data_IF_028225876923
#
_entry.id   IF_028225876923
#
_cell.length_a   1.000
_cell.length_b   1.000
_cell.length_c   1.000
_cell.angle_alpha   90.00
_cell.angle_beta   90.00
_cell.angle_gamma   90.00
#
_symmetry.space_group_name_H-M   'P 1'
#
loop_
_entity.id
_entity.type
_entity.pdbx_description
1 polymer ?
#
# COMPACT_ATOMS: atom_id res chain seq x y z
N UNK A 1 -22.54 6.48 36.58
CA UNK A 1 -22.41 6.59 35.38
C UNK A 1 -20.60 7.28 35.12
N UNK A 2 -19.49 6.64 35.34
CA UNK A 2 -18.40 7.69 35.18
C UNK A 2 -18.53 8.14 33.88
N UNK A 3 -18.31 9.34 33.80
CA UNK A 3 -18.16 10.10 32.34
C UNK A 3 -16.37 10.51 32.10
N UNK A 4 -16.59 9.58 31.43
CA UNK A 4 -14.54 9.99 31.13
C UNK A 4 -14.58 11.26 30.01
N UNK A 5 -14.65 11.90 30.94
CA UNK A 5 -14.35 13.55 30.11
C UNK A 5 -12.98 13.00 29.70
N UNK A 6 -12.21 13.02 28.37
CA UNK A 6 -10.99 12.86 27.83
C UNK A 6 -10.93 14.93 27.82
N UNK A 7 -9.60 15.10 28.15
CA UNK A 7 -8.69 16.25 28.62
C UNK A 7 -8.86 16.60 27.30
N UNK A 8 -8.82 18.31 26.72
CA UNK A 8 -8.98 17.91 25.55
C UNK A 8 -7.72 18.14 25.29
N UNK A 9 -6.88 17.97 26.03
CA UNK A 9 -5.19 17.90 25.12
C UNK A 9 -4.95 16.44 24.25
N UNK A 10 -6.05 15.36 24.61
CA UNK A 10 -5.85 14.18 24.29
C UNK A 10 -6.67 13.82 22.69
N UNK A 11 -7.41 14.85 22.39
CA UNK A 11 -7.86 14.91 21.05
C UNK A 11 -7.05 14.96 19.92
N UNK A 12 -6.75 14.09 18.95
CA UNK A 12 -6.37 14.00 18.25
C UNK A 12 -5.98 14.79 17.02
N UNK A 13 -7.45 15.48 17.18
CA UNK A 13 -7.61 16.54 15.58
C UNK A 13 -7.44 17.71 16.41
N UNK A 14 -7.07 17.99 17.47
CA UNK A 14 -7.01 19.34 18.38
C UNK A 14 -5.28 19.87 17.70
N UNK A 15 -5.67 21.19 16.77
CA UNK A 15 -4.21 22.01 16.88
C UNK A 15 -3.98 21.71 15.23
N UNK A 16 -4.64 20.28 14.79
CA UNK A 16 -4.08 19.48 13.43
C UNK A 16 -4.51 20.88 12.58
N UNK A 17 -5.61 21.19 12.07
CA UNK A 17 -5.99 22.33 11.20
C UNK A 17 -7.23 21.17 9.98
N UNK A 18 -7.21 20.05 10.82
CA UNK A 18 -7.96 19.22 10.56
C UNK A 18 -9.71 18.66 11.33
N UNK A 19 -10.16 18.56 10.04
CA UNK A 19 -11.79 18.29 10.66
C UNK A 19 -12.44 17.06 10.70
N UNK A 20 -13.52 16.77 11.48
CA UNK A 20 -13.89 14.95 11.58
C UNK A 20 -14.74 15.00 10.23
N UNK A 21 -15.41 15.88 9.66
CA UNK A 21 -15.89 15.36 8.39
C UNK A 21 -15.15 15.72 7.19
N UNK A 22 -14.12 15.57 6.91
CA UNK A 22 -13.53 15.61 5.83
C UNK A 22 -12.64 14.17 5.47
N UNK A 23 -11.68 14.13 4.58
CA UNK A 23 -11.71 12.89 3.93
C UNK A 23 -10.31 12.56 4.95
N UNK A 24 -10.09 11.62 5.52
CA UNK A 24 -8.82 11.30 6.09
C UNK A 24 -7.60 10.06 5.08
N UNK A 25 -6.46 10.41 5.51
CA UNK A 25 -5.59 9.42 4.78
C UNK A 25 -4.40 9.24 5.70
N UNK A 26 -4.08 7.91 5.82
CA UNK A 26 -2.88 7.09 6.99
C UNK A 26 -1.94 6.92 6.26
N UNK A 27 -0.40 7.52 6.22
CA UNK A 27 0.93 6.27 5.69
C UNK A 27 1.50 5.54 6.89
N UNK A 28 1.48 4.11 6.29
CA UNK A 28 2.29 3.30 7.34
C UNK A 28 3.29 2.46 6.66
N UNK A 29 4.88 3.50 7.08
CA UNK A 29 5.67 3.13 6.19
C UNK A 29 6.59 1.40 6.67
N UNK A 30 7.69 1.19 6.22
CA UNK A 30 8.36 -0.19 6.45
C UNK A 30 9.69 0.00 7.41
N UNK A 31 10.49 -1.70 7.45
CA UNK A 31 11.62 -1.43 8.22
C UNK A 31 12.38 -0.28 8.02
N UNK A 32 13.12 0.11 8.98
CA UNK A 32 14.16 1.15 9.09
C UNK A 32 13.71 2.38 7.97
N UNK A 33 12.75 3.21 8.23
CA UNK A 33 12.10 4.04 7.50
C UNK A 33 11.13 4.61 8.09
N UNK A 34 10.99 6.03 7.96
CA UNK A 34 10.28 7.04 8.91
C UNK A 34 9.62 8.23 7.95
N UNK A 35 8.96 8.96 8.87
CA UNK A 35 8.04 9.76 8.63
C UNK A 35 8.46 11.13 7.67
N UNK A 36 10.05 11.69 7.76
CA UNK A 36 10.56 13.10 7.73
C UNK A 36 11.39 12.91 6.74
N UNK A 37 12.23 11.69 6.45
CA UNK A 37 13.38 11.66 5.84
C UNK A 37 13.23 10.86 4.55
N UNK A 38 11.93 9.82 4.48
CA UNK A 38 11.71 8.59 3.57
C UNK A 38 11.26 9.57 2.06
N UNK A 39 11.97 9.47 0.97
CA UNK A 39 11.41 10.29 -0.21
C UNK A 39 10.01 9.60 -0.83
N UNK A 40 10.37 8.85 -0.67
CA UNK A 40 8.58 7.96 -1.31
C UNK A 40 7.30 8.51 -0.30
N UNK A 41 7.91 8.21 1.33
CA UNK A 41 6.72 8.45 1.95
C UNK A 41 6.27 10.69 2.11
N UNK A 42 6.98 10.76 1.53
CA UNK A 42 6.89 12.44 1.40
C UNK A 42 6.45 12.70 0.13
N UNK A 43 6.73 12.16 -0.89
CA UNK A 43 5.72 12.33 -2.35
C UNK A 43 4.61 11.47 -1.96
N UNK A 44 4.21 10.45 -1.49
CA UNK A 44 3.17 10.21 -1.14
C UNK A 44 2.20 11.37 -0.38
N UNK A 45 2.48 11.51 0.61
CA UNK A 45 2.10 12.51 1.69
C UNK A 45 1.41 13.50 0.47
N UNK A 46 2.38 14.16 -0.43
CA UNK A 46 2.03 15.47 -1.27
C UNK A 46 0.93 15.10 -1.82
N UNK A 47 1.59 13.68 -2.73
CA UNK A 47 0.13 13.16 -3.65
C UNK A 47 -1.20 12.89 -3.21
N UNK A 48 -1.18 12.59 -1.91
CA UNK A 48 -2.05 11.84 -1.14
C UNK A 48 -3.24 13.48 -0.67
N UNK A 49 -2.53 14.73 -0.19
CA UNK A 49 -2.88 16.02 -0.20
C UNK A 49 -3.65 16.40 -1.28
N UNK A 50 -2.56 16.49 -2.49
CA UNK A 50 -3.23 17.50 -3.88
C UNK A 50 -4.32 16.48 -4.39
N UNK A 51 -4.55 14.86 -4.18
CA UNK A 51 -5.56 14.21 -5.34
C UNK A 51 -6.49 13.45 -4.16
N UNK A 52 -6.10 13.53 -3.33
CA UNK A 52 -7.37 12.96 -2.09
C UNK A 52 -8.26 14.25 -1.14
N UNK A 53 -7.24 15.13 -1.12
CA UNK A 53 -7.08 16.17 -0.12
C UNK A 53 -8.36 15.58 1.52
N UNK A 54 -8.23 16.68 1.88
CA UNK A 54 -8.21 16.40 3.82
C UNK A 54 -6.73 16.02 4.09
N UNK A 55 -7.33 15.55 5.27
CA UNK A 55 -6.26 15.24 6.82
C UNK A 55 -5.18 14.20 5.70
N UNK A 56 -3.63 14.36 6.29
CA UNK A 56 -3.00 13.19 5.51
C UNK A 56 -2.40 13.07 6.96
N UNK A 57 -2.23 11.91 7.82
CA UNK A 57 -0.87 11.19 8.93
C UNK A 57 -0.42 10.49 8.18
N UNK A 58 0.86 10.72 8.66
CA UNK A 58 2.26 9.23 8.23
C UNK A 58 2.07 8.35 10.30
N UNK A 59 2.55 7.21 10.31
CA UNK A 59 2.69 6.88 11.24
C UNK A 59 3.82 6.43 11.61
N UNK A 60 4.13 7.48 12.55
CA UNK A 60 6.24 7.06 12.59
C UNK A 60 6.30 6.06 13.82
N UNK A 61 6.72 4.68 13.73
CA UNK A 61 7.48 3.83 14.32
C UNK A 61 8.76 3.49 14.54
N UNK A 62 9.54 4.36 13.74
CA UNK A 62 11.33 3.93 13.46
C UNK A 62 11.93 3.92 14.48
N UNK A 63 11.48 4.68 15.94
CA UNK A 63 12.36 3.91 17.21
C UNK A 63 11.97 2.20 17.58
N UNK A 64 10.78 1.39 17.17
CA UNK A 64 10.65 0.65 16.47
C UNK A 64 11.97 -0.19 15.32
N UNK A 65 11.45 0.71 14.18
CA UNK A 65 11.85 -0.03 13.05
C UNK A 65 13.84 -0.13 13.08
N UNK A 66 14.24 0.63 13.61
CA UNK A 66 15.38 1.12 12.99
C UNK A 66 16.65 0.34 13.31
N UNK A 67 16.00 -0.78 14.19
CA UNK A 67 16.81 -1.95 15.01
C UNK A 67 16.84 -2.92 14.20
N UNK A 68 17.22 -4.35 14.55
CA UNK A 68 16.95 -5.72 14.03
C UNK A 68 15.57 -5.70 13.77
N UNK A 69 15.40 -6.50 12.51
CA UNK A 69 14.47 -7.02 12.02
C UNK A 69 13.20 -7.94 12.93
N UNK A 70 14.27 -8.89 12.99
CA UNK A 70 13.18 -9.78 14.23
C UNK A 70 12.66 -8.96 15.54
N UNK A 71 13.47 -8.18 15.81
CA UNK A 71 12.91 -7.42 16.98
C UNK A 71 11.57 -6.54 16.60
N UNK A 72 11.55 -6.01 15.17
CA UNK A 72 10.37 -5.14 15.33
C UNK A 72 9.06 -6.44 14.59
N UNK A 73 9.82 -7.07 14.09
CA UNK A 73 8.42 -8.41 14.06
C UNK A 73 8.38 -8.80 15.81
N UNK A 74 8.48 -9.02 16.52
CA UNK A 74 8.59 -9.19 18.32
C UNK A 74 7.94 -7.88 19.01
N UNK A 75 8.13 -7.02 18.10
CA UNK A 75 6.92 -5.71 18.53
C UNK A 75 5.65 -5.47 17.52
N UNK A 76 5.29 -6.32 16.56
CA UNK A 76 4.39 -6.54 15.88
C UNK A 76 3.02 -5.78 16.66
N UNK A 77 2.35 -6.73 17.63
CA UNK A 77 1.43 -6.03 18.59
C UNK A 77 1.47 -4.92 19.27
N UNK A 78 2.05 -4.92 19.74
CA UNK A 78 2.22 -3.25 20.62
C UNK A 78 2.04 -2.51 19.36
N UNK A 79 2.94 -2.36 18.52
CA UNK A 79 2.58 -1.36 17.42
C UNK A 79 1.20 -1.46 16.62
N UNK A 80 0.78 -2.46 16.25
CA UNK A 80 -0.65 -2.50 15.72
C UNK A 80 -1.37 -2.05 16.87
N UNK A 81 -2.02 -2.22 17.88
CA UNK A 81 -2.32 -1.83 18.76
C UNK A 81 -2.74 -0.28 18.98
N UNK A 82 -1.31 0.27 18.89
CA UNK A 82 -1.49 1.55 18.77
C UNK A 82 -1.73 2.11 17.51
N UNK A 83 -1.72 1.81 16.37
CA UNK A 83 -2.36 2.15 14.86
C UNK A 83 -4.03 2.07 15.26
N UNK A 84 -4.35 0.78 15.53
CA UNK A 84 -5.68 0.29 16.15
C UNK A 84 -6.51 1.39 17.26
N UNK A 85 -5.81 2.48 18.11
CA UNK A 85 -6.45 2.93 19.17
C UNK A 85 -6.64 4.15 18.23
N UNK A 86 -4.91 4.67 17.49
CA UNK A 86 -4.91 5.54 16.92
C UNK A 86 -6.42 6.05 16.16
N UNK A 87 -6.89 4.93 15.06
CA UNK A 87 -8.05 5.22 14.33
C UNK A 87 -9.17 4.94 15.09
N UNK A 88 -9.31 4.42 16.31
CA UNK A 88 -10.86 4.39 17.08
C UNK A 88 -10.83 5.38 17.59
N UNK A 89 -9.79 6.71 18.01
CA UNK A 89 -10.12 7.57 18.95
C UNK A 89 -10.26 9.23 17.34
N UNK A 90 -9.67 8.52 16.13
CA UNK A 90 -10.42 9.39 15.14
C UNK A 90 -11.71 9.31 15.12
N UNK A 91 -12.12 8.01 15.01
CA UNK A 91 -13.82 7.77 14.78
C UNK A 91 -14.40 8.34 15.94
N UNK A 92 -14.15 8.12 17.34
CA UNK A 92 -14.66 8.88 18.26
C UNK A 92 -14.38 10.21 18.06
N UNK A 93 -13.55 11.14 17.48
CA UNK A 93 -13.60 12.40 17.19
C UNK A 93 -14.39 12.30 15.95
N UNK A 94 -15.30 11.68 15.59
CA UNK A 94 -15.78 11.65 14.23
C UNK A 94 -15.73 11.74 12.98
N UNK A 95 -14.06 11.09 12.82
CA UNK A 95 -13.76 10.74 11.68
C UNK A 95 -14.42 9.61 11.16
N UNK A 96 -14.74 9.78 10.05
CA UNK A 96 -15.66 8.38 8.96
C UNK A 96 -14.70 7.17 8.80
N UNK A 97 -15.22 6.50 8.74
CA UNK A 97 -14.18 5.31 8.26
C UNK A 97 -14.48 5.34 6.67
N UNK A 98 -15.30 5.42 6.73
CA UNK A 98 -15.79 5.04 5.26
C UNK A 98 -15.48 6.49 4.45
N UNK A 99 -14.78 7.20 5.27
CA UNK A 99 -13.68 8.43 4.21
C UNK A 99 -12.41 8.15 4.37
N UNK A 100 -11.92 6.97 5.12
CA UNK A 100 -10.32 6.85 5.74
C UNK A 100 -9.98 5.44 4.50
N UNK A 101 -8.79 6.52 4.05
CA UNK A 101 -8.00 5.11 2.93
C UNK A 101 -6.42 5.17 4.06
N UNK A 102 -5.71 4.24 3.92
CA UNK A 102 -4.58 3.68 4.72
C UNK A 102 -3.98 3.34 3.37
N UNK A 103 -2.63 3.70 3.38
CA UNK A 103 -1.60 3.00 2.53
C UNK A 103 -0.47 2.83 3.80
N UNK A 104 -0.25 1.36 3.25
CA UNK A 104 1.14 0.53 4.05
C UNK A 104 1.97 0.13 3.52
N UNK A 105 3.46 0.00 3.53
CA UNK A 105 4.50 -0.73 2.90
C UNK A 105 5.24 -2.00 3.62
N UNK A 106 5.37 -2.77 3.31
CA UNK A 106 6.57 -3.79 3.82
C UNK A 106 5.78 -4.24 4.81
N UNK A 107 6.41 -3.41 6.44
CA UNK A 107 5.93 -4.20 7.60
C UNK A 107 4.96 -3.62 7.71
N UNK A 108 4.62 -1.98 7.07
CA UNK A 108 3.32 -1.24 7.76
C UNK A 108 2.22 -1.57 6.94
N UNK A 109 2.45 -2.16 5.77
CA UNK A 109 1.42 -2.83 5.13
C UNK A 109 0.36 -4.09 5.90
N UNK A 110 1.45 -4.95 6.67
CA UNK A 110 1.00 -5.80 7.35
C UNK A 110 0.10 -5.33 8.83
N UNK A 111 0.50 -4.27 9.07
CA UNK A 111 -0.24 -3.04 10.37
C UNK A 111 -1.18 -2.56 9.75
N UNK A 112 -1.83 -1.83 8.37
CA UNK A 112 -2.55 -1.50 8.06
C UNK A 112 -3.67 -2.93 7.85
N UNK A 113 -3.36 -3.85 7.18
CA UNK A 113 -4.46 -5.28 6.62
C UNK A 113 -4.51 -5.60 7.97
N UNK A 114 -4.04 -5.79 9.35
CA UNK A 114 -4.12 -6.63 10.28
C UNK A 114 -5.31 -5.74 10.84
N UNK A 115 -5.16 -4.28 11.35
CA UNK A 115 -5.50 -3.40 11.64
C UNK A 115 -6.94 -3.27 11.16
N UNK A 116 -7.04 -3.15 9.11
CA UNK A 116 -8.29 -2.98 9.17
C UNK A 116 -9.17 -4.11 9.09
N UNK A 117 -8.54 -5.46 9.20
CA UNK A 117 -9.23 -6.93 9.07
C UNK A 117 -10.07 -7.26 10.94
N UNK A 118 -9.52 -6.25 11.88
CA UNK A 118 -9.91 -6.15 13.09
C UNK A 118 -10.78 -4.86 13.58
N UNK A 119 -10.74 -3.78 12.68
CA UNK A 119 -11.76 -3.17 12.74
C UNK A 119 -13.12 -3.61 12.31
N UNK A 120 -13.31 -4.65 11.15
CA UNK A 120 -14.10 -5.39 10.75
C UNK A 120 -14.94 -5.03 9.66
N UNK A 121 -16.27 -5.75 9.45
CA UNK A 121 -17.22 -4.63 8.59
C UNK A 121 -17.27 -4.38 7.58
N UNK A 122 -15.50 -4.31 6.92
CA UNK A 122 -15.20 -3.56 5.39
C UNK A 122 -15.86 -1.56 5.36
N UNK A 123 -15.78 -1.53 7.31
CA UNK A 123 -15.96 0.19 6.96
C UNK A 123 -14.94 1.06 6.72
N UNK A 124 -13.69 0.93 6.60
CA UNK A 124 -12.83 1.60 6.24
C UNK A 124 -12.86 1.60 4.63
N UNK A 125 -12.68 3.34 4.13
CA UNK A 125 -12.43 3.36 2.67
C UNK A 125 -12.19 2.49 1.83
N UNK A 126 -10.82 2.59 2.03
CA UNK A 126 -10.31 1.37 1.34
C UNK A 126 -8.40 1.34 2.06
N UNK A 127 -7.97 0.33 1.57
CA UNK A 127 -6.44 0.08 2.00
C UNK A 127 -5.62 -0.43 0.43
N UNK A 128 -4.38 0.51 0.43
CA UNK A 128 -3.69 0.06 -0.62
C UNK A 128 -2.63 0.06 0.01
N UNK A 129 -1.86 -1.25 -0.60
CA UNK A 129 -0.45 -1.89 0.24
C UNK A 129 0.48 -1.84 -0.98
N UNK A 130 1.76 -1.68 -0.41
CA UNK A 130 2.77 -1.99 -1.38
C UNK A 130 3.48 -2.93 -0.64
N UNK A 131 4.57 -4.01 -1.39
CA UNK A 131 4.87 -5.44 -1.31
C UNK A 131 5.23 -5.81 0.32
N UNK A 132 3.94 -6.30 0.66
CA UNK A 132 3.56 -6.63 1.89
C UNK A 132 4.78 -7.78 2.58
N UNK A 133 5.53 -7.34 3.98
CA UNK A 133 6.15 -8.05 4.27
C UNK A 133 6.16 -9.58 4.36
N UNK A 134 6.50 -10.77 3.99
CA UNK A 134 6.56 -11.75 3.88
C UNK A 134 7.12 -12.49 5.41
N UNK A 135 8.75 -12.33 5.63
CA UNK A 135 9.32 -12.84 6.58
C UNK A 135 8.72 -12.50 7.81
N UNK A 136 8.74 -13.43 8.73
CA UNK A 136 7.99 -13.00 9.87
C UNK A 136 6.22 -13.47 9.84
N UNK A 137 5.88 -13.24 8.59
CA UNK A 137 4.18 -13.02 8.69
C UNK A 137 3.85 -14.55 7.78
N UNK A 138 4.68 -14.74 6.79
CA UNK A 138 4.05 -15.78 6.36
C UNK A 138 4.31 -17.31 7.09
N UNK A 139 5.08 -17.31 7.97
CA UNK A 139 4.96 -18.70 9.01
C UNK A 139 3.88 -18.62 10.05
N UNK A 140 3.30 -17.43 10.02
CA UNK A 140 2.48 -17.03 11.50
C UNK A 140 0.93 -18.05 10.72
N UNK A 141 0.30 -18.44 11.55
CA UNK A 141 -1.23 -18.88 10.88
C UNK A 141 -2.08 -18.09 11.00
N UNK A 142 -2.25 -16.49 12.08
CA UNK A 142 -2.86 -16.10 11.46
C UNK A 142 -3.17 -15.21 10.49
N UNK A 143 -1.51 -14.58 9.75
CA UNK A 143 -1.66 -14.05 8.77
C UNK A 143 -1.56 -15.31 7.24
N UNK A 144 -1.55 -16.94 7.80
CA UNK A 144 -1.90 -17.56 6.25
C UNK A 144 -3.21 -17.49 6.09
N UNK A 145 -4.11 -17.94 7.15
CA UNK A 145 -5.53 -17.78 6.73
C UNK A 145 -6.41 -16.88 7.01
N UNK A 146 -5.87 -15.46 6.98
CA UNK A 146 -6.44 -14.08 6.75
C UNK A 146 -6.84 -13.72 5.13
N UNK A 147 -7.86 -13.58 5.64
CA UNK A 147 -8.61 -12.90 4.30
C UNK A 147 -8.73 -11.29 3.96
N UNK A 148 -7.57 -10.67 3.52
CA UNK A 148 -7.40 -8.97 3.64
C UNK A 148 -8.69 -8.32 2.86
N UNK A 149 -9.51 -9.34 2.40
CA UNK A 149 -10.62 -8.69 1.47
C UNK A 149 -11.75 -8.02 2.49
N UNK A 150 -11.60 -8.05 3.58
CA UNK A 150 -12.32 -8.02 5.09
C UNK A 150 -12.24 -6.94 5.49
N UNK A 151 -10.53 -6.12 5.44
CA UNK A 151 -10.29 -4.61 6.06
C UNK A 151 -11.24 -3.66 5.78
N UNK A 152 -10.87 -3.57 4.49
CA UNK A 152 -11.85 -2.48 3.92
C UNK A 152 -12.55 -2.62 2.56
N UNK A 153 -13.75 -1.55 2.31
CA UNK A 153 -14.64 -1.70 1.44
C UNK A 153 -13.66 -1.90 0.18
N UNK A 154 -12.46 -1.87 -0.37
CA UNK A 154 -11.68 -2.29 -1.05
C UNK A 154 -10.07 -2.15 -0.95
N UNK A 155 -9.18 -3.36 -1.43
CA UNK A 155 -8.59 -3.80 -0.67
C UNK A 155 -7.14 -3.76 -2.27
N UNK A 156 -6.35 -3.10 -2.64
CA UNK A 156 -4.84 -3.02 -3.27
C UNK A 156 -4.13 -3.10 -2.89
N UNK A 157 -3.48 -4.48 -3.25
CA UNK A 157 -2.23 -5.21 -2.95
C UNK A 157 -1.00 -5.37 -4.41
N UNK A 158 -0.02 -4.44 -3.93
CA UNK A 158 1.06 -4.49 -5.27
C UNK A 158 2.07 -5.36 -4.75
N UNK A 159 2.48 -5.88 -5.56
CA UNK A 159 3.74 -7.50 -5.12
C UNK A 159 4.73 -6.84 -6.17
N UNK A 160 6.03 -6.64 -5.41
CA UNK A 160 7.48 -6.77 -6.31
C UNK A 160 8.27 -7.29 -5.90
N UNK A 161 8.27 -7.76 -5.02
CA UNK A 161 9.72 -8.75 -4.89
C UNK A 161 9.24 -10.21 -3.99
N UNK A 162 10.33 -10.85 -4.18
CA UNK A 162 10.27 -12.39 -3.92
C UNK A 162 10.75 -12.57 -2.69
N UNK A 163 12.18 -11.58 -2.33
CA UNK A 163 13.05 -11.85 -1.32
C UNK A 163 12.47 -11.28 0.28
N UNK A 164 11.30 -10.20 -0.19
CA UNK A 164 10.76 -9.82 0.86
C UNK A 164 9.25 -9.59 1.06
N UNK A 165 8.54 -9.84 0.02
CA UNK A 165 7.54 -9.55 -0.37
C UNK A 165 7.24 -11.22 0.53
N UNK A 166 5.52 -11.15 0.39
CA UNK A 166 4.74 -12.14 0.71
C UNK A 166 4.72 -13.35 0.03
N UNK A 167 4.52 -14.54 0.07
CA UNK A 167 4.25 -15.47 -0.50
C UNK A 167 3.24 -15.92 -0.52
N UNK A 168 2.19 -15.09 -0.18
CA UNK A 168 0.60 -14.91 0.05
C UNK A 168 -0.48 -14.16 -0.50
N UNK A 169 0.24 -13.78 -2.18
CA UNK A 169 -0.52 -12.73 -2.31
C UNK A 169 -1.48 -12.52 -3.00
N UNK A 170 -2.74 -13.65 -3.24
CA UNK A 170 -3.46 -13.77 -3.47
C UNK A 170 -5.04 -13.43 -2.30
N UNK A 171 -4.77 -12.11 -1.52
CA UNK A 171 -5.52 -12.26 -0.59
C UNK A 171 -6.38 -10.91 -0.41
N UNK A 172 -5.98 -10.19 -1.49
CA UNK A 172 -6.66 -8.71 -2.05
C UNK A 172 -8.03 -8.85 -2.50
N UNK A 173 -8.45 -7.38 -3.17
CA UNK A 173 -9.45 -7.64 -4.24
C UNK A 173 -8.59 -7.54 -5.58
N UNK A 174 -7.69 -6.49 -5.26
CA UNK A 174 -6.82 -6.25 -6.42
C UNK A 174 -5.39 -6.62 -6.27
N UNK A 175 -5.23 -7.53 -6.49
CA UNK A 175 -3.23 -8.44 -6.75
C UNK A 175 -2.50 -8.02 -7.47
N UNK A 176 -1.50 -6.51 -7.41
CA UNK A 176 -0.76 -6.52 -8.97
C UNK A 176 0.51 -6.98 -8.82
N UNK A 177 0.73 -7.57 -9.56
CA UNK A 177 1.84 -8.50 -10.06
C UNK A 177 2.57 -7.63 -10.77
N UNK A 178 3.72 -6.62 -10.71
CA UNK A 178 4.22 -5.72 -11.02
C UNK A 178 5.97 -6.33 -11.65
N UNK A 179 6.01 -5.94 -13.11
CA UNK A 179 7.76 -6.61 -13.43
C UNK A 179 7.37 -7.88 -13.75
N UNK A 180 8.50 -8.52 -13.64
CA UNK A 180 8.29 -9.98 -13.25
C UNK A 180 7.85 -10.72 -12.33
N UNK A 181 6.15 -10.73 -13.06
CA UNK A 181 5.56 -11.72 -12.29
C UNK A 181 5.02 -10.85 -10.75
N UNK A 182 5.42 -9.80 -10.30
CA UNK A 182 5.32 -9.37 -8.85
C UNK A 182 6.27 -10.19 -8.29
N UNK A 183 7.77 -10.70 -8.39
CA UNK A 183 8.70 -11.19 -7.98
C UNK A 183 10.18 -10.21 -8.29
N UNK A 184 10.63 -9.81 -9.40
CA UNK A 184 11.41 -9.22 -9.67
C UNK A 184 11.01 -7.72 -10.43
N UNK A 185 11.91 -6.49 -10.32
CA UNK A 185 11.78 -5.39 -10.94
C UNK A 185 12.84 -5.07 -11.79
N UNK A 186 12.49 -5.13 -13.21
CA UNK A 186 13.72 -4.77 -14.24
C UNK A 186 14.82 -3.21 -13.53
N UNK A 187 14.13 -2.36 -13.28
CA UNK A 187 14.88 -1.13 -12.51
C UNK A 187 15.30 -1.61 -11.24
N UNK A 188 14.98 -2.40 -10.29
CA UNK A 188 16.03 -2.81 -9.22
C UNK A 188 17.32 -2.73 -8.75
N UNK A 189 17.90 -1.84 -8.07
CA UNK A 189 19.27 -1.48 -7.78
C UNK A 189 19.44 -1.82 -6.23
N UNK A 190 20.61 -1.32 -5.86
CA UNK A 190 20.86 -1.44 -4.45
C UNK A 190 19.95 -1.10 -3.37
N UNK A 191 19.53 -1.24 -1.95
CA UNK A 191 19.07 -1.10 -0.96
C UNK A 191 19.08 1.14 -1.00
N UNK A 192 18.03 1.46 -0.73
CA UNK A 192 16.76 1.14 -0.47
C UNK A 192 16.01 0.17 -2.26
N UNK A 193 16.34 0.57 -3.20
CA UNK A 193 15.53 1.15 -4.58
C UNK A 193 15.78 -0.71 -5.16
N UNK A 194 15.67 -1.36 -4.63
CA UNK A 194 15.59 -2.50 -4.65
C UNK A 194 14.16 -3.30 -5.18
N UNK A 195 13.85 -4.17 -5.70
CA UNK A 195 12.60 -4.83 -6.06
C UNK A 195 11.47 -5.06 -4.83
N UNK A 196 11.73 -5.01 -3.41
CA UNK A 196 10.80 -4.29 -2.72
C UNK A 196 11.06 -2.95 -2.36
N UNK A 197 11.52 -2.12 -2.03
CA UNK A 197 11.61 -0.60 -2.20
C UNK A 197 11.03 0.04 -3.10
N UNK A 198 10.99 -0.57 -4.39
CA UNK A 198 10.61 0.31 -5.92
C UNK A 198 8.91 0.30 -5.97
N UNK A 199 7.82 -0.70 -5.11
CA UNK A 199 6.75 -0.46 -4.99
C UNK A 199 6.08 1.08 -4.28
N UNK A 200 6.95 1.52 -3.56
CA UNK A 200 5.83 2.77 -3.25
C UNK A 200 6.75 4.07 -4.06
N UNK A 201 7.71 3.55 -4.77
CA UNK A 201 8.12 4.66 -6.05
C UNK A 201 7.09 4.39 -6.94
N UNK A 202 6.60 3.26 -7.42
CA UNK A 202 5.84 2.63 -8.52
C UNK A 202 4.28 3.42 -8.21
N UNK A 203 3.60 2.74 -7.04
CA UNK A 203 2.88 3.41 -6.55
C UNK A 203 2.40 5.48 -6.74
N UNK A 204 3.60 5.93 -6.27
CA UNK A 204 3.89 7.51 -6.26
C UNK A 204 3.72 7.46 -7.93
N UNK A 205 4.36 7.04 -8.90
CA UNK A 205 4.78 7.60 -10.39
C UNK A 205 3.51 6.79 -10.77
N UNK A 206 2.19 6.27 -10.03
CA UNK A 206 0.98 6.04 -10.48
C UNK A 206 -0.12 7.19 -10.64
N UNK A 207 0.76 8.58 -9.63
CA UNK A 207 -0.26 9.55 -9.40
C UNK A 207 -0.35 10.34 -11.04
N UNK A 208 0.76 10.17 -11.88
CA UNK A 208 1.31 10.98 -13.22
C UNK A 208 1.30 10.01 -13.92
N UNK A 209 1.86 8.84 -14.07
CA UNK A 209 2.13 7.74 -14.94
C UNK A 209 1.41 6.45 -14.88
N UNK A 210 0.89 5.86 -16.06
CA UNK A 210 0.30 4.43 -16.15
C UNK A 210 0.40 3.61 -16.06
N UNK A 211 0.23 2.92 -15.27
CA UNK A 211 1.06 1.69 -15.04
C UNK A 211 -0.31 0.63 -15.43
N UNK A 212 -0.94 0.30 -16.31
CA UNK A 212 -2.08 -0.19 -17.27
C UNK A 212 -1.79 -1.38 -17.02
N UNK A 213 -3.10 -2.37 -16.48
CA UNK A 213 -3.30 -3.77 -16.67
C UNK A 213 -3.22 -4.15 -18.03
N UNK A 214 -2.68 -5.48 -18.13
CA UNK A 214 -2.84 -6.36 -19.04
C UNK A 214 -2.49 -7.94 -19.25
N UNK A 215 -2.53 -7.97 -20.36
CA UNK A 215 -2.73 -9.82 -20.10
C UNK A 215 -1.39 -10.80 -19.12
N UNK A 216 -1.82 -11.77 -18.26
CA UNK A 216 -1.15 -12.37 -17.91
C UNK A 216 0.12 -12.64 -18.54
N UNK A 217 2.00 -12.18 -18.48
CA UNK A 217 2.61 -13.13 -19.08
C UNK A 217 2.65 -14.58 -19.11
N UNK A 218 3.21 -14.80 -20.07
CA UNK A 218 3.35 -16.87 -20.15
C UNK A 218 4.16 -17.07 -18.96
N UNK A 219 5.09 -16.72 -18.95
CA UNK A 219 6.28 -17.52 -17.67
C UNK A 219 5.48 -17.26 -16.02
N UNK A 220 4.52 -16.16 -16.02
CA UNK A 220 3.53 -15.84 -15.13
C UNK A 220 2.94 -17.53 -14.18
N UNK A 221 3.03 -17.74 -13.00
CA UNK A 221 1.92 -19.00 -12.45
C UNK A 221 1.44 -18.00 -11.78
N UNK A 222 -0.16 -18.45 -11.92
CA UNK A 222 -1.07 -17.85 -11.57
C UNK A 222 -2.04 -18.79 -10.97
N UNK A 223 -2.74 -18.43 -10.07
CA UNK A 223 -4.65 -19.04 -9.87
C UNK A 223 -5.07 -18.00 -9.13
N UNK A 224 -6.23 -18.39 -10.25
CA UNK A 224 -7.66 -16.75 -10.26
C UNK A 224 -6.84 -15.30 -10.80
N UNK A 225 -6.16 -15.66 -11.76
CA UNK A 225 -6.31 -14.39 -12.68
C UNK A 225 -7.47 -13.62 -13.38
N UNK A 226 -7.73 -11.71 -13.40
CA UNK A 226 -8.66 -11.31 -13.57
C UNK A 226 -8.93 -12.29 -15.09
N UNK A 227 -10.19 -12.39 -15.82
CA UNK A 227 -10.76 -12.67 -16.64
C UNK A 227 -10.79 -11.34 -17.43
N UNK A 228 -11.25 -10.53 -17.05
CA UNK A 228 -11.56 -9.18 -18.05
C UNK A 228 -11.33 -7.95 -17.02
N UNK A 229 -10.70 -6.65 -17.68
CA UNK A 229 -10.73 -5.42 -16.77
C UNK A 229 -10.53 -4.60 -17.81
N UNK A 230 -11.38 -3.35 -17.92
CA UNK A 230 -12.29 -2.04 -18.10
C UNK A 230 -11.00 -1.72 -19.03
N UNK A 231 -10.97 -0.79 -20.30
CA UNK A 231 -10.17 -0.42 -21.23
C UNK A 231 -9.37 0.64 -20.28
N UNK A 232 -7.78 0.77 -20.34
CA UNK A 232 -6.94 1.57 -19.36
C UNK A 232 -7.38 1.42 -17.78
N UNK A 233 -7.74 0.23 -17.55
CA UNK A 233 -7.33 0.17 -15.90
C UNK A 233 -5.98 -0.25 -15.43
N UNK A 234 -5.95 0.89 -14.55
CA UNK A 234 -4.68 1.23 -14.06
C UNK A 234 -4.14 0.76 -12.75
N UNK A 235 -2.93 0.28 -11.89
CA UNK A 235 -2.37 0.76 -10.90
C UNK A 235 -2.30 1.77 -10.02
N UNK A 236 -2.62 1.53 -8.76
CA UNK A 236 -2.68 3.06 -8.09
C UNK A 236 -3.73 3.88 -7.33
N UNK A 237 -3.50 5.34 -6.78
CA UNK A 237 -4.48 5.43 -6.05
C UNK A 237 -5.75 6.21 -7.21
N UNK A 238 -5.04 6.70 -8.48
CA UNK A 238 -6.35 7.63 -9.19
C UNK A 238 -7.22 6.35 -9.88
N UNK A 239 -7.25 4.84 -9.90
CA UNK A 239 -7.91 4.31 -10.09
C UNK A 239 -9.52 4.34 -9.58
N UNK A 240 -10.26 4.80 -10.05
CA UNK A 240 -12.28 4.85 -9.61
C UNK A 240 -12.52 3.97 -9.91
N UNK A 241 -12.49 2.65 -10.24
CA UNK A 241 -12.96 1.87 -10.67
C UNK A 241 -12.75 0.19 -10.18
N UNK A 242 -11.81 0.31 -9.21
CA UNK A 242 -11.11 -0.54 -8.57
C UNK A 242 -12.74 -1.64 -8.12
N UNK A 243 -13.61 -1.53 -7.53
CA UNK A 243 -14.63 -2.12 -7.01
C UNK A 243 -14.82 -3.00 -8.36
N UNK A 244 -14.81 -2.98 -9.48
CA UNK A 244 -14.83 -3.73 -10.36
C UNK A 244 -14.58 -4.82 -11.17
N UNK A 245 -12.85 -5.10 -10.69
CA UNK A 245 -12.42 -5.95 -10.44
C UNK A 245 -11.56 -6.42 -9.51
N UNK A 246 -11.31 -8.05 -9.85
CA UNK A 246 -11.05 -8.66 -8.72
C UNK A 246 -10.42 -9.69 -8.99
N UNK A 247 -9.24 -10.26 -8.49
CA UNK A 247 -8.37 -11.01 -8.46
C UNK A 247 -6.46 -10.71 -8.94
N UNK A 248 -5.98 -11.78 -9.68
CA UNK A 248 -4.80 -11.38 -10.10
C UNK A 248 -4.62 -10.27 -11.61
N UNK A 249 -4.03 -9.04 -11.33
CA UNK A 249 -3.10 -8.54 -12.20
C UNK A 249 -2.34 -8.31 -12.74
N UNK A 250 -1.81 -7.65 -14.00
CA UNK A 250 -0.23 -8.05 -14.27
C UNK A 250 -0.22 -5.91 -14.70
N UNK A 251 1.13 -5.74 -14.02
CA UNK A 251 1.58 -4.07 -15.59
C UNK A 251 3.13 -4.66 -15.37
N UNK A 252 3.68 -4.48 -16.58
CA UNK A 252 5.09 -5.08 -16.78
C UNK A 252 5.64 -3.54 -16.41
N UNK A 253 7.28 -3.35 -15.96
CA UNK A 253 7.74 -2.31 -15.38
C UNK A 253 9.18 -2.54 -16.25
N UNK A 254 9.69 -1.61 -16.59
CA UNK A 254 10.97 -1.34 -17.34
C UNK A 254 12.30 -0.62 -16.69
N UNK A 255 13.57 -0.94 -17.06
CA UNK A 255 14.54 -0.50 -15.79
C UNK A 255 14.92 0.73 -16.32
N UNK A 256 14.28 1.44 -17.15
CA UNK A 256 14.06 3.00 -17.49
C UNK A 256 12.72 3.93 -16.75
N UNK A 257 13.40 5.45 -16.14
CA UNK A 257 12.28 5.96 -15.81
C UNK A 257 11.36 6.14 -17.34
N UNK A 258 9.89 6.64 -16.89
CA UNK A 258 8.76 6.58 -15.77
C UNK A 258 9.09 5.02 -15.54
N UNK A 259 9.52 3.95 -15.67
CA UNK A 259 9.70 2.58 -15.64
C UNK A 259 7.68 1.80 -16.15
N UNK A 260 7.02 2.81 -16.57
CA UNK A 260 5.50 2.08 -16.90
C UNK A 260 5.78 1.87 -18.91
N UNK A 261 6.81 1.96 -19.37
CA UNK A 261 7.30 2.21 -20.99
C UNK A 261 8.08 1.38 -21.62
N UNK A 262 8.48 0.83 -22.52
CA UNK A 262 10.14 0.13 -22.96
C UNK A 262 10.33 0.88 -23.66
N UNK A 263 11.35 1.86 -23.39
CA UNK A 263 11.92 3.14 -23.92
C UNK A 263 13.25 2.64 -25.24
N UNK A 264 13.65 1.34 -24.68
CA UNK A 264 14.98 0.27 -26.10
C UNK A 264 13.84 0.06 -27.06
N UNK A 265 13.07 -0.50 -26.61
CA UNK A 265 12.04 -1.05 -28.09
C UNK A 265 11.34 -0.01 -28.84
N UNK A 266 10.92 1.08 -28.54
CA UNK A 266 10.56 2.35 -29.10
C UNK A 266 11.85 3.28 -29.93
N UNK A 267 13.05 2.79 -29.90
CA UNK A 267 14.59 3.78 -30.35
C UNK A 267 14.34 2.31 -32.09
N UNK A 268 13.96 1.23 -32.04
CA UNK A 268 14.23 0.63 -32.98
C UNK A 268 13.51 0.51 -33.93
N UNK A 269 11.83 1.45 -33.91
CA UNK A 269 11.10 1.14 -34.55
C UNK A 269 10.88 2.43 -35.46
N UNK A 270 12.47 3.65 -35.47
CA UNK A 270 12.23 4.85 -36.14
C UNK A 270 13.19 4.36 -37.64
N UNK A 271 13.99 3.47 -38.10
CA UNK A 271 14.93 2.83 -38.49
C UNK A 271 14.83 2.63 -39.74
N UNK A 272 13.23 1.94 -40.36
CA UNK A 272 13.07 1.83 -41.34
C UNK A 272 11.96 2.60 -42.30
N UNK A 273 12.44 3.75 -42.90
CA UNK A 273 12.03 4.40 -43.85
C UNK A 273 13.67 4.65 -44.95
N UNK A 274 13.41 3.54 -45.67
CA UNK A 274 14.40 4.68 -46.89
C UNK A 274 13.45 3.96 -48.12
#
# INVERSE_FOLDING_TARGET
TKQTTLIEEDRLLNGTGCAADERFALIVHGWRENCYEVPWVLALRDNLHQHRGGCVACMDYSAFSSGGYGGLVGAFRDIRDVLMHFLQQLRYEGVQFGRTFVFGFSFGAQLALDVGSRIGGQELEAIDTCDMAGPGFDSDRAFKVMDFRNAAKNVQCVHTSIDKGTKFPNKCHQNWRMGQCGLRQAAAGPPPLGSHGLCPVFYNLAFKYQFLAQPKPLECVSFGEVRSWPEGFKMGYNEQRKATVRGQLFAPTFAEFPFNVNVTANSNTTTTVR
#
